data_IF_043430119323
#
_entry.id   IF_043430119323
#
_cell.length_a   1.000
_cell.length_b   1.000
_cell.length_c   1.000
_cell.angle_alpha   90.00
_cell.angle_beta   90.00
_cell.angle_gamma   90.00
#
_symmetry.space_group_name_H-M   'P 1'
#
loop_
_entity.id
_entity.type
_entity.pdbx_description
1 polymer ?
#
# COMPACT_ATOMS: atom_id res chain seq x y z
N UNK A 1 -1.45 17.92 32.68
CA UNK A 1 -1.30 17.29 31.17
C UNK A 1 -1.23 16.01 31.04
N UNK A 2 -1.65 15.11 31.68
CA UNK A 2 -1.44 13.42 31.23
C UNK A 2 -1.95 12.86 30.18
N UNK A 3 -3.83 13.70 29.76
CA UNK A 3 -4.62 13.18 28.77
C UNK A 3 -3.45 13.67 27.78
N UNK A 4 -2.83 14.83 27.43
CA UNK A 4 -1.67 15.20 25.96
C UNK A 4 -0.48 14.15 25.45
N UNK A 5 0.00 13.48 26.89
CA UNK A 5 0.68 12.33 26.50
C UNK A 5 0.57 11.04 26.13
N UNK A 6 -0.75 10.75 26.58
CA UNK A 6 -1.45 9.82 26.31
C UNK A 6 -2.34 9.72 24.54
N UNK A 7 -2.40 11.19 24.18
CA UNK A 7 -2.81 11.02 22.75
C UNK A 7 -1.92 11.64 22.06
N UNK A 8 -0.60 12.04 22.06
CA UNK A 8 0.68 11.68 21.91
C UNK A 8 1.21 10.53 21.62
N UNK A 9 1.22 9.45 22.30
CA UNK A 9 1.13 7.95 22.55
C UNK A 9 0.93 7.34 21.62
N UNK A 10 -0.60 7.78 21.58
CA UNK A 10 -1.38 6.90 20.85
C UNK A 10 -1.29 7.04 19.15
N UNK A 11 -0.84 8.56 19.08
CA UNK A 11 -0.49 9.11 17.35
C UNK A 11 0.80 8.60 17.32
N UNK A 12 1.33 8.65 17.82
CA UNK A 12 3.29 7.87 17.69
C UNK A 12 3.03 6.34 17.51
N UNK A 13 2.36 5.58 18.02
CA UNK A 13 1.81 4.32 18.19
C UNK A 13 0.76 4.04 16.37
N UNK A 14 0.18 4.81 15.77
CA UNK A 14 -0.82 4.80 15.02
C UNK A 14 0.31 5.34 13.70
N UNK A 15 1.09 6.16 13.50
CA UNK A 15 2.23 6.46 12.66
C UNK A 15 3.07 5.41 12.31
N UNK A 16 3.83 4.89 13.64
CA UNK A 16 4.23 3.42 13.81
C UNK A 16 3.82 2.43 12.86
N UNK A 17 2.88 2.12 13.01
CA UNK A 17 2.07 0.88 12.31
C UNK A 17 1.75 1.72 11.30
N UNK A 18 1.37 2.26 10.54
CA UNK A 18 1.25 3.37 9.56
C UNK A 18 2.49 2.58 8.76
N UNK A 19 4.04 3.42 9.23
CA UNK A 19 5.07 3.27 8.50
C UNK A 19 5.57 1.54 8.09
N UNK A 20 5.15 0.83 9.39
CA UNK A 20 5.54 -0.75 9.23
C UNK A 20 4.67 -1.29 8.37
N UNK A 21 3.71 -1.07 8.00
CA UNK A 21 2.59 -1.74 7.34
C UNK A 21 3.55 -1.14 5.22
N UNK A 22 3.99 0.22 5.46
CA UNK A 22 3.90 0.57 3.93
C UNK A 22 5.19 -0.10 3.69
N UNK A 23 6.47 -0.41 4.62
CA UNK A 23 7.72 -0.11 4.76
C UNK A 23 7.94 -2.43 3.82
N UNK A 24 6.73 -3.10 4.19
CA UNK A 24 6.32 -3.98 4.12
C UNK A 24 6.13 -4.35 2.28
N UNK A 25 5.53 -2.93 2.01
CA UNK A 25 5.24 -2.92 0.95
C UNK A 25 3.87 -4.05 0.44
N UNK A 26 3.71 -3.27 -0.93
CA UNK A 26 2.74 -4.80 -2.14
C UNK A 26 3.64 -5.13 -2.59
N UNK A 27 2.89 -6.42 -3.28
CA UNK A 27 3.58 -7.54 -4.11
C UNK A 27 4.30 -6.82 -5.15
N UNK A 28 5.35 -6.85 -5.83
CA UNK A 28 5.68 -6.52 -7.06
C UNK A 28 4.79 -6.41 -8.34
N UNK A 29 4.11 -5.52 -8.97
CA UNK A 29 3.01 -5.71 -9.79
C UNK A 29 4.04 -6.23 -11.11
N UNK A 30 3.47 -6.80 -11.50
CA UNK A 30 3.78 -7.38 -12.95
C UNK A 30 2.23 -7.36 -13.56
N UNK A 31 2.28 -6.42 -14.93
CA UNK A 31 1.32 -6.57 -15.78
C UNK A 31 1.35 -7.98 -16.39
N UNK A 32 0.17 -8.49 -16.78
CA UNK A 32 0.64 -9.89 -17.69
C UNK A 32 1.04 -9.55 -19.05
N UNK A 33 1.85 -10.34 -19.51
CA UNK A 33 2.72 -9.96 -20.87
C UNK A 33 1.47 -10.77 -22.01
N UNK A 34 0.56 -11.21 -21.43
CA UNK A 34 -0.28 -11.58 -22.22
C UNK A 34 -1.77 -10.80 -22.60
N UNK A 35 -1.90 -10.10 -23.82
CA UNK A 35 -2.78 -9.46 -24.17
C UNK A 35 -4.09 -9.79 -23.31
N UNK A 36 -4.68 -8.63 -22.93
CA UNK A 36 -6.35 -8.84 -22.02
C UNK A 36 -7.17 -9.27 -23.23
N UNK A 37 -8.10 -9.94 -22.54
CA UNK A 37 -9.56 -10.90 -23.22
C UNK A 37 -10.18 -9.90 -24.37
N UNK A 38 -10.04 -8.01 -24.16
CA UNK A 38 -10.65 -7.49 -24.86
C UNK A 38 -9.64 -7.04 -25.46
N UNK A 39 -8.42 -7.50 -25.75
CA UNK A 39 -7.28 -6.52 -26.65
C UNK A 39 -7.91 -7.22 -28.10
N UNK A 40 -7.98 -6.55 -28.94
CA UNK A 40 -8.11 -6.87 -30.72
C UNK A 40 -7.00 -7.51 -31.09
N UNK A 41 -7.18 -8.42 -31.72
CA UNK A 41 -6.00 -9.60 -32.37
C UNK A 41 -5.49 -8.81 -33.44
N UNK A 42 -4.10 -8.94 -33.65
CA UNK A 42 -3.57 -8.01 -35.18
C UNK A 42 -4.13 -8.67 -35.76
N UNK A 43 -4.66 -7.36 -36.36
CA UNK A 43 -5.09 -7.97 -38.25
C UNK A 43 -3.71 -8.41 -39.06
N UNK A 44 -3.90 -8.89 -40.05
CA UNK A 44 -3.03 -9.10 -41.38
C UNK A 44 -2.81 -7.88 -41.91
#
# INVERSE_FOLDING_TARGET
MRALKAAAVGLAAALALVFAVTAIGGPAGRTSPEPLLTTVPAHP
#
